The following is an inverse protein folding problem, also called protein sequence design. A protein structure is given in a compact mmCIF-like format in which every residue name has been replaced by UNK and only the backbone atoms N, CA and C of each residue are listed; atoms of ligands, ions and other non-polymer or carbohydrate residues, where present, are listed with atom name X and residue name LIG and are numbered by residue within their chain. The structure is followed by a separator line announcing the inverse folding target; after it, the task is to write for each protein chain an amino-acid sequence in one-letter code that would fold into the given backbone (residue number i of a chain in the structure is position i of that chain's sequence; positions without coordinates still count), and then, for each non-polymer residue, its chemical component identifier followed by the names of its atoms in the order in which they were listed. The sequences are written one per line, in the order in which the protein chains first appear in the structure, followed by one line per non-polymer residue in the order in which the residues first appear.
data_IF_472919381516
#
_entry.id   IF_472919381516
#
_cell.length_a   1.000
_cell.length_b   1.000
_cell.length_c   1.000
_cell.angle_alpha   90.00
_cell.angle_beta   90.00
_cell.angle_gamma   90.00
#
_symmetry.space_group_name_H-M   'P 1'
#
loop_
_entity.id
_entity.type
_entity.pdbx_description
1 polymer ?
#
# COMPACT_ATOMS: atom_id res chain seq x y z
N UNK A 1 84.59 5.93 14.33
CA UNK A 1 83.66 6.52 15.33
C UNK A 1 82.47 6.09 15.57
N UNK A 2 83.15 6.23 17.46
CA UNK A 2 83.35 7.71 17.98
C UNK A 2 82.33 9.06 17.98
N UNK A 3 81.22 9.37 18.87
CA UNK A 3 81.11 9.05 20.50
C UNK A 3 79.97 9.21 20.58
N UNK A 4 78.71 8.97 21.64
CA UNK A 4 78.76 9.18 23.16
C UNK A 4 77.95 10.47 23.44
N UNK A 5 76.67 10.65 23.56
CA UNK A 5 76.14 10.97 25.06
C UNK A 5 76.02 12.33 24.90
N UNK A 6 75.52 13.05 25.92
CA UNK A 6 74.23 13.78 26.38
C UNK A 6 73.72 14.47 26.88
N UNK A 7 72.60 14.72 27.31
CA UNK A 7 72.32 15.64 28.93
C UNK A 7 70.96 16.06 28.16
N UNK A 8 69.88 16.29 29.61
CA UNK A 8 68.92 16.24 30.15
C UNK A 8 68.88 17.62 31.11
N UNK A 9 67.46 18.37 31.77
CA UNK A 9 67.04 18.55 32.15
C UNK A 9 65.97 20.10 32.98
N UNK A 10 65.05 20.65 33.23
CA UNK A 10 65.01 21.32 34.38
C UNK A 10 63.86 22.36 33.97
N UNK A 11 63.05 22.69 34.98
CA UNK A 11 62.33 22.76 36.14
C UNK A 11 61.35 23.45 36.41
N UNK A 12 60.06 22.58 37.49
CA UNK A 12 59.27 22.88 38.08
C UNK A 12 59.15 24.00 38.85
N UNK A 13 58.00 24.77 39.04
CA UNK A 13 57.89 25.73 40.10
C UNK A 13 56.78 25.66 40.41
N UNK A 14 55.71 25.42 41.25
CA UNK A 14 55.19 25.93 42.39
C UNK A 14 54.86 27.18 42.32
N UNK A 15 53.40 26.88 42.48
CA UNK A 15 52.17 27.15 43.97
C UNK A 15 51.91 28.64 44.31
N UNK A 16 50.68 29.02 44.60
CA UNK A 16 50.10 29.81 46.03
C UNK A 16 49.88 31.02 45.80
N UNK A 17 49.10 31.53 45.74
CA UNK A 17 47.90 32.10 46.53
C UNK A 17 46.93 33.90 46.14
N UNK A 18 46.03 33.57 46.30
CA UNK A 18 44.94 34.30 46.74
C UNK A 18 44.98 35.86 46.75
N UNK A 19 44.00 36.23 46.09
CA UNK A 19 42.49 37.36 46.34
C UNK A 19 41.66 37.66 45.78
N UNK A 20 40.18 37.62 45.73
CA UNK A 20 38.86 37.91 45.98
C UNK A 20 39.06 40.03 45.68
N UNK A 21 38.16 39.82 44.77
CA UNK A 21 36.89 40.99 45.04
C UNK A 21 35.45 40.57 44.35
N UNK A 22 34.94 40.04 45.19
CA UNK A 22 33.29 40.15 44.95
C UNK A 22 32.64 41.46 45.74
N UNK A 23 31.79 41.77 44.70
CA UNK A 23 31.28 43.01 45.36
C UNK A 23 29.87 43.44 43.65
N UNK A 24 28.55 42.63 44.11
CA UNK A 24 27.68 43.16 43.25
C UNK A 24 26.90 43.96 42.38
N UNK A 25 26.78 43.65 41.05
CA UNK A 25 25.29 44.47 40.76
C UNK A 25 24.62 43.65 40.36
N UNK A 26 23.78 43.07 41.70
CA UNK A 26 22.27 42.67 41.19
C UNK A 26 21.23 43.66 40.52
N UNK A 27 20.67 43.74 39.07
CA UNK A 27 19.93 44.38 38.72
C UNK A 27 19.32 43.65 37.42
N UNK A 28 18.31 42.94 37.10
CA UNK A 28 18.18 42.42 36.12
C UNK A 28 17.97 40.80 35.37
N UNK A 29 17.28 40.68 36.75
CA UNK A 29 16.32 38.94 36.67
C UNK A 29 15.03 39.57 35.96
N UNK A 30 14.91 39.73 34.61
CA UNK A 30 13.79 39.62 33.78
C UNK A 30 13.47 38.13 33.88
N UNK A 31 12.09 37.88 33.98
CA UNK A 31 11.37 36.41 34.52
C UNK A 31 11.31 36.07 32.78
N UNK A 32 11.60 36.28 31.77
CA UNK A 32 11.34 35.84 30.15
C UNK A 32 11.91 35.70 29.82
N UNK A 33 13.68 35.07 29.86
CA UNK A 33 14.38 34.61 28.92
C UNK A 33 13.87 32.60 28.80
N UNK A 34 12.71 32.18 28.73
CA UNK A 34 11.64 31.00 28.51
C UNK A 34 10.65 31.26 27.77
N UNK A 35 10.73 32.25 27.01
CA UNK A 35 9.45 31.81 25.84
C UNK A 35 9.74 30.45 25.23
N UNK A 36 9.44 29.45 25.45
CA UNK A 36 9.39 28.48 24.88
C UNK A 36 8.69 28.65 23.79
N UNK A 37 8.67 28.25 22.46
CA UNK A 37 8.40 28.25 21.37
C UNK A 37 6.51 27.54 21.93
N UNK A 38 5.68 28.02 21.74
CA UNK A 38 4.41 27.60 21.94
C UNK A 38 4.31 26.42 20.89
N UNK A 39 4.40 25.35 21.57
CA UNK A 39 4.43 24.37 20.41
C UNK A 39 2.45 24.63 20.23
N UNK A 40 2.46 24.41 18.98
CA UNK A 40 1.22 24.37 18.53
C UNK A 40 0.88 23.20 18.78
N UNK A 41 -0.64 23.06 19.56
CA UNK A 41 -1.32 22.20 19.93
C UNK A 41 -1.09 21.05 18.59
N UNK A 42 -0.81 19.90 19.13
CA UNK A 42 -0.81 18.65 17.92
C UNK A 42 -2.38 18.62 17.95
N UNK A 43 -2.42 19.08 16.37
CA UNK A 43 -4.25 18.78 16.37
C UNK A 43 -4.44 17.39 16.47
N UNK A 44 -5.38 17.49 16.59
CA UNK A 44 -5.94 15.62 17.52
C UNK A 44 -6.16 15.19 16.33
N UNK A 45 -5.15 14.34 16.10
CA UNK A 45 -5.12 13.33 15.00
C UNK A 45 -5.98 12.02 15.24
N UNK A 46 -6.82 12.06 16.70
CA UNK A 46 -7.55 10.95 16.90
C UNK A 46 -9.00 11.55 16.65
N UNK A 47 -9.15 12.37 15.88
CA UNK A 47 -10.74 12.45 14.83
C UNK A 47 -10.98 11.90 13.72
N UNK A 48 -11.82 10.48 13.64
CA UNK A 48 -12.26 9.40 12.40
C UNK A 48 -12.40 10.37 11.82
N UNK A 49 -12.00 10.07 10.59
CA UNK A 49 -13.08 11.13 9.31
C UNK A 49 -13.94 10.10 8.74
N UNK A 50 -15.22 11.24 9.32
CA UNK A 50 -16.70 10.45 9.11
C UNK A 50 -16.55 9.53 7.42
N UNK A 51 -15.68 10.41 6.64
CA UNK A 51 -16.32 9.85 5.01
C UNK A 51 -15.46 8.83 5.11
N UNK A 52 -14.63 8.50 5.39
CA UNK A 52 -13.61 7.16 5.66
C UNK A 52 -14.55 5.70 5.99
N UNK A 53 -14.83 6.23 7.47
CA UNK A 53 -15.83 5.75 8.37
C UNK A 53 -17.19 5.38 7.28
N UNK A 54 -18.34 5.72 6.84
CA UNK A 54 -18.98 5.77 6.05
C UNK A 54 -18.91 4.75 4.76
N UNK A 55 -17.43 5.12 3.94
CA UNK A 55 -17.33 4.12 2.82
C UNK A 55 -16.82 2.40 3.45
N UNK A 56 -16.24 2.24 4.64
CA UNK A 56 -15.84 1.23 4.84
C UNK A 56 -17.33 0.78 5.74
N UNK A 57 -18.01 1.13 6.39
CA UNK A 57 -19.36 0.84 6.34
C UNK A 57 -20.14 0.16 5.52
N UNK A 58 -20.18 1.30 4.47
CA UNK A 58 -20.24 0.51 3.01
C UNK A 58 -20.18 -0.60 2.55
N UNK A 59 -18.86 -0.82 2.43
CA UNK A 59 -17.96 -1.94 2.28
C UNK A 59 -18.56 -2.79 2.49
N UNK A 60 -18.22 -3.05 3.98
CA UNK A 60 -18.70 -4.05 5.24
C UNK A 60 -19.97 -4.90 4.72
N UNK A 61 -21.25 -3.46 4.73
CA UNK A 61 -22.74 -3.96 4.88
C UNK A 61 -23.04 -4.90 3.29
N UNK A 62 -21.88 -4.13 2.42
CA UNK A 62 -22.47 -5.36 1.21
C UNK A 62 -21.74 -6.95 1.39
N UNK A 63 -20.78 -6.82 2.11
CA UNK A 63 -20.11 -8.13 2.10
C UNK A 63 -21.14 -8.92 2.43
N UNK A 64 -20.97 -10.65 1.46
CA UNK A 64 -22.07 -11.60 1.21
C UNK A 64 -21.74 -12.57 2.59
N UNK A 65 -22.91 -13.03 3.10
CA UNK A 65 -22.44 -14.01 4.39
C UNK A 65 -22.30 -15.38 3.64
N UNK A 66 -21.08 -16.38 3.91
CA UNK A 66 -20.95 -17.31 3.92
C UNK A 66 -21.86 -18.42 3.41
N UNK A 67 -21.25 -19.32 2.30
CA UNK A 67 -22.39 -20.30 1.61
C UNK A 67 -22.37 -21.90 2.44
N UNK A 68 -23.20 -22.28 3.03
CA UNK A 68 -22.93 -23.24 3.98
C UNK A 68 -22.38 -24.84 2.93
N UNK A 69 -21.73 -25.34 3.18
CA UNK A 69 -21.35 -26.93 2.76
C UNK A 69 -20.50 -26.40 1.44
N UNK A 70 -20.13 -24.90 1.28
CA UNK A 70 -19.09 -24.59 0.20
C UNK A 70 -17.67 -23.54 0.78
N UNK A 71 -16.41 -23.96 0.89
CA UNK A 71 -15.40 -23.44 1.32
C UNK A 71 -15.71 -21.66 0.31
N UNK A 72 -16.05 -21.26 0.88
CA UNK A 72 -15.53 -19.45 0.63
C UNK A 72 -14.46 -19.46 0.84
N UNK A 73 -13.26 -18.61 -0.67
CA UNK A 73 -12.76 -17.15 -0.09
C UNK A 73 -12.90 -16.05 -0.13
N UNK A 74 -12.69 -15.56 1.52
CA UNK A 74 -13.16 -14.00 1.43
C UNK A 74 -11.50 -13.60 1.00
N UNK A 75 -11.60 -12.61 0.50
CA UNK A 75 -10.54 -11.94 0.09
C UNK A 75 -10.42 -10.14 0.72
N UNK A 76 -9.11 -9.91 1.00
CA UNK A 76 -9.38 -8.22 1.60
C UNK A 76 -7.13 -7.85 0.41
N UNK A 77 -8.09 -7.06 -0.08
CA UNK A 77 -7.09 -6.39 -1.22
C UNK A 77 -6.32 -4.69 -0.05
N UNK A 78 -5.20 -4.70 -0.35
CA UNK A 78 -4.55 -3.72 0.86
C UNK A 78 -3.79 -2.86 0.20
N UNK A 79 -3.78 -1.21 -0.06
CA UNK A 79 -2.77 -0.71 -1.17
C UNK A 79 -1.98 0.39 -0.12
N UNK A 80 -1.04 0.01 0.64
CA UNK A 80 -1.12 0.70 1.73
C UNK A 80 -0.61 2.08 1.45
N UNK A 81 0.07 2.49 0.17
CA UNK A 81 1.03 3.71 0.30
C UNK A 81 0.22 4.21 -0.92
N UNK A 82 0.33 5.31 -0.49
CA UNK A 82 -0.86 6.59 -1.46
C UNK A 82 0.43 7.19 -2.94
N UNK A 83 1.52 7.14 -2.60
CA UNK A 83 2.79 7.57 -3.20
C UNK A 83 2.92 6.83 -4.94
N UNK A 84 2.54 5.63 -4.94
CA UNK A 84 2.66 5.19 -6.06
C UNK A 84 1.22 4.38 -6.38
N UNK A 85 0.70 4.49 -7.68
CA UNK A 85 -0.56 3.93 -8.28
C UNK A 85 -0.64 2.56 -8.32
N UNK A 86 0.94 1.82 -8.89
CA UNK A 86 0.93 0.46 -8.73
C UNK A 86 0.35 -0.38 -7.72
N UNK A 87 -0.19 0.36 -6.59
CA UNK A 87 -0.43 -0.11 -5.27
C UNK A 87 -2.19 -0.37 -5.41
N UNK A 88 -2.45 0.71 -5.68
CA UNK A 88 -4.06 0.81 -6.08
C UNK A 88 -4.69 0.15 -7.13
N UNK A 89 -3.32 -0.05 -8.45
CA UNK A 89 -3.83 -0.61 -9.02
C UNK A 89 -3.97 -2.22 -8.96
N UNK A 90 -3.04 -3.11 -8.80
CA UNK A 90 -3.02 -4.11 -7.78
C UNK A 90 -4.42 -4.80 -7.24
N UNK A 91 -4.65 -3.69 -6.17
CA UNK A 91 -5.78 -3.99 -4.88
C UNK A 91 -6.99 -3.89 -6.19
N UNK A 92 -7.28 -3.18 -6.66
CA UNK A 92 -8.87 -2.40 -8.03
C UNK A 92 -8.33 -3.82 -9.15
N UNK A 93 -7.10 -4.89 -9.30
CA UNK A 93 -7.43 -5.63 -10.41
C UNK A 93 -7.50 -7.05 -9.76
N UNK A 94 -7.24 -7.31 -8.44
CA UNK A 94 -7.13 -8.48 -7.47
C UNK A 94 -8.55 -8.69 -6.69
N UNK A 95 -9.74 -7.36 -6.74
CA UNK A 95 -10.88 -7.41 -7.21
C UNK A 95 -11.87 -7.80 -8.20
N UNK A 96 -11.07 -7.05 -9.05
CA UNK A 96 -11.56 -7.98 -10.69
C UNK A 96 -11.34 -9.24 -10.45
N UNK A 97 -10.35 -10.03 -10.27
CA UNK A 97 -9.69 -10.90 -10.94
C UNK A 97 -10.59 -12.25 -10.15
N UNK A 98 -10.57 -11.91 -8.47
CA UNK A 98 -11.34 -12.74 -7.71
C UNK A 98 -12.47 -13.10 -7.97
N UNK A 99 -13.41 -11.86 -8.24
CA UNK A 99 -15.24 -11.54 -8.66
C UNK A 99 -15.50 -12.40 -10.18
N UNK A 100 -14.06 -12.15 -10.99
CA UNK A 100 -14.75 -12.82 -12.14
C UNK A 100 -14.32 -13.98 -12.25
N UNK A 101 -13.43 -13.90 -11.88
CA UNK A 101 -12.36 -15.57 -12.04
C UNK A 101 -12.61 -16.75 -11.27
N UNK A 102 -12.82 -16.25 -9.51
CA UNK A 102 -12.23 -16.90 -8.58
C UNK A 102 -13.96 -17.36 -7.86
N UNK A 103 -14.69 -17.23 -8.04
CA UNK A 103 -16.01 -17.19 -7.49
C UNK A 103 -16.01 -16.21 -6.38
N UNK A 104 -15.24 -15.18 -6.02
CA UNK A 104 -15.44 -14.63 -4.54
C UNK A 104 -16.28 -13.28 -4.92
N UNK A 105 -17.56 -13.50 -6.00
CA UNK A 105 -18.22 -12.09 -5.78
C UNK A 105 -18.83 -11.53 -4.55
N UNK A 106 -18.96 -10.41 -4.14
CA UNK A 106 -19.42 -9.94 -2.78
C UNK A 106 -18.54 -10.59 -1.40
N UNK A 107 -17.39 -10.94 -2.33
CA UNK A 107 -16.52 -11.88 -0.76
C UNK A 107 -15.24 -10.87 -1.12
N UNK A 108 -14.89 -10.12 -1.59
CA UNK A 108 -14.28 -9.02 -1.56
C UNK A 108 -14.20 -7.96 -1.35
N UNK A 109 -13.40 -7.13 -0.31
CA UNK A 109 -13.04 -5.67 0.25
C UNK A 109 -11.47 -5.41 -0.54
N UNK A 110 -11.45 -4.20 -0.81
CA UNK A 110 -10.05 -3.22 -0.87
C UNK A 110 -10.28 -2.28 -0.03
N UNK A 111 -9.12 -1.85 0.45
CA UNK A 111 -8.35 -0.96 1.08
C UNK A 111 -7.69 -0.25 0.51
N UNK A 112 -8.01 1.51 -0.19
CA UNK A 112 -6.78 1.54 -0.71
C UNK A 112 -6.33 3.33 -0.48
N UNK A 113 -5.35 3.26 0.04
CA UNK A 113 -4.73 4.41 -0.26
C UNK A 113 -4.26 4.91 -1.36
N UNK A 114 -4.58 5.79 -1.82
CA UNK A 114 -4.15 6.97 -3.37
C UNK A 114 -4.66 8.36 -3.39
N UNK A 115 -4.17 9.76 -4.04
CA UNK A 115 -4.84 10.75 -4.22
C UNK A 115 -5.90 10.70 -4.94
N UNK A 116 -6.13 9.92 -5.79
CA UNK A 116 -7.48 9.51 -6.44
C UNK A 116 -8.83 9.10 -5.66
N UNK A 117 -8.30 8.28 -4.73
CA UNK A 117 -9.59 7.72 -3.55
C UNK A 117 -9.64 8.92 -2.48
N UNK A 118 -9.19 9.86 -2.23
CA UNK A 118 -9.65 10.96 -1.33
C UNK A 118 -10.30 11.84 -1.66
N UNK A 119 -10.98 12.58 -0.73
CA UNK A 119 -11.79 13.97 -1.03
C UNK A 119 -13.49 13.70 -0.46
N UNK A 120 -14.75 14.24 -0.93
CA UNK A 120 -16.08 14.01 -0.65
C UNK A 120 -16.33 12.69 -0.98
N UNK A 121 -15.80 11.89 -2.31
CA UNK A 121 -16.27 10.84 -2.87
C UNK A 121 -15.19 8.87 -3.05
N UNK A 122 -14.86 9.05 -1.59
CA UNK A 122 -14.05 7.86 -2.33
C UNK A 122 -14.68 6.69 -2.93
N UNK A 123 -14.06 5.94 -3.74
CA UNK A 123 -14.77 4.54 -4.22
C UNK A 123 -13.68 3.18 -3.44
N UNK A 124 -13.26 3.25 -2.64
CA UNK A 124 -13.16 2.71 -1.73
C UNK A 124 -12.52 3.40 -0.33
N UNK A 125 -12.84 2.11 0.92
CA UNK A 125 -11.64 2.70 2.45
C UNK A 125 -11.03 2.93 2.65
N UNK A 126 -10.06 3.58 3.07
CA UNK A 126 -8.72 3.68 3.01
C UNK A 126 -8.01 2.59 3.87
N UNK A 127 -6.67 2.57 3.42
CA UNK A 127 -5.71 0.93 3.60
C UNK A 127 -5.07 1.73 4.90
N UNK A 128 -6.05 2.01 6.36
CA UNK A 128 -5.65 2.08 7.48
C UNK A 128 -5.31 0.91 8.38
N UNK A 129 -4.58 0.92 9.33
CA UNK A 129 -4.70 -0.66 10.16
C UNK A 129 -5.66 -0.34 10.88
N UNK A 130 -6.28 -0.20 11.55
CA UNK A 130 -7.97 0.11 12.03
C UNK A 130 -8.59 0.19 11.15
N UNK A 131 -9.19 0.03 9.65
CA UNK A 131 -9.82 -0.26 8.57
C UNK A 131 -9.21 -1.80 8.45
N UNK A 132 -8.27 -2.00 8.23
CA UNK A 132 -7.59 -3.24 8.25
C UNK A 132 -7.82 -4.18 9.61
N UNK A 133 -8.40 -3.88 10.92
CA UNK A 133 -8.36 -4.46 11.79
C UNK A 133 -10.22 -4.92 11.78
N UNK A 134 -10.75 -3.84 11.28
CA UNK A 134 -12.04 -3.73 11.47
C UNK A 134 -12.74 -4.96 10.05
N UNK A 135 -11.73 -4.55 8.71
CA UNK A 135 -12.87 -5.24 7.86
C UNK A 135 -12.13 -6.90 8.73
N UNK A 136 -10.91 -7.42 8.59
CA UNK A 136 -11.03 -8.75 9.51
C UNK A 136 -11.89 -8.85 10.36
N UNK A 137 -11.97 -8.30 11.35
CA UNK A 137 -13.15 -8.53 12.54
C UNK A 137 -14.79 -8.87 11.52
N UNK A 138 -15.10 -7.87 10.63
CA UNK A 138 -16.55 -8.33 10.04
C UNK A 138 -16.04 -9.35 9.18
N UNK A 139 -15.43 -9.83 8.43
CA UNK A 139 -14.81 -11.08 7.64
C UNK A 139 -15.02 -12.16 8.40
N UNK A 140 -14.42 -12.55 9.76
CA UNK A 140 -13.79 -13.50 10.98
C UNK A 140 -16.01 -13.45 11.35
N UNK A 141 -16.66 -12.44 11.53
CA UNK A 141 -17.83 -12.95 11.74
C UNK A 141 -19.11 -13.63 10.68
N UNK A 142 -18.53 -13.13 9.19
CA UNK A 142 -19.30 -13.62 8.25
C UNK A 142 -18.98 -15.01 7.74
N UNK A 143 -17.81 -15.38 7.43
CA UNK A 143 -17.07 -16.65 7.36
C UNK A 143 -17.18 -17.92 8.45
N UNK A 144 -17.36 -18.95 7.49
CA UNK A 144 -17.30 -20.12 8.65
C UNK A 144 -15.65 -20.31 9.06
N UNK A 145 -15.28 -20.34 10.07
CA UNK A 145 -13.54 -20.16 10.07
C UNK A 145 -13.37 -21.69 10.14
N UNK A 146 -13.89 -22.75 10.25
CA UNK A 146 -13.52 -23.82 10.13
C UNK A 146 -13.61 -24.25 8.29
N UNK A 147 -14.17 -23.82 7.77
CA UNK A 147 -15.00 -24.45 6.85
C UNK A 147 -13.84 -23.53 5.61
N UNK A 148 -13.92 -21.92 5.41
CA UNK A 148 -13.69 -21.14 4.43
C UNK A 148 -12.24 -20.70 4.97
N UNK A 149 -11.86 -19.89 3.78
CA UNK A 149 -10.54 -19.38 4.29
C UNK A 149 -10.41 -17.72 3.76
N UNK A 150 -9.63 -17.03 4.72
CA UNK A 150 -8.91 -15.65 3.54
C UNK A 150 -8.04 -15.62 3.01
N UNK A 151 -8.02 -14.75 2.06
CA UNK A 151 -6.80 -14.18 1.34
C UNK A 151 -6.85 -12.46 1.45
N UNK A 152 -5.53 -12.70 1.96
CA UNK A 152 -4.87 -10.88 2.17
C UNK A 152 -4.15 -11.20 1.44
N UNK A 153 -4.15 -10.15 0.21
CA UNK A 153 -2.97 -9.56 -0.29
C UNK A 153 -2.65 -8.12 0.13
N UNK A 154 -1.77 -7.73 0.59
CA UNK A 154 -0.95 -6.25 1.02
C UNK A 154 -0.14 -5.92 -0.28
N UNK A 155 -0.63 -5.15 -0.44
CA UNK A 155 0.78 -4.54 -1.10
C UNK A 155 1.62 -2.83 -1.13
N UNK A 156 2.54 -2.87 -0.55
CA UNK A 156 3.05 -1.02 -0.09
C UNK A 156 4.83 -1.35 -0.40
N UNK A 157 5.08 -0.27 0.24
CA UNK A 157 6.79 -0.72 0.73
C UNK A 157 7.17 -1.17 1.81
N UNK A 158 8.03 -1.17 2.22
CA UNK A 158 8.38 -2.16 3.40
C UNK A 158 9.72 -1.58 3.97
N UNK A 159 9.75 -1.56 5.26
CA UNK A 159 11.09 -1.25 5.61
C UNK A 159 12.41 -2.32 5.97
N UNK A 160 12.92 -2.07 6.31
CA UNK A 160 14.79 -2.74 6.94
C UNK A 160 14.17 -3.57 7.90
N UNK A 161 13.42 -2.93 8.93
CA UNK A 161 12.88 -3.45 10.55
C UNK A 161 11.69 -4.27 10.41
N UNK A 162 11.33 -4.48 9.14
CA UNK A 162 10.06 -5.65 8.94
C UNK A 162 8.80 -5.08 8.63
N UNK A 163 8.37 -3.73 8.79
CA UNK A 163 7.57 -2.73 9.08
C UNK A 163 6.65 -2.92 7.45
N UNK A 164 6.04 -2.67 7.09
CA UNK A 164 4.66 -2.28 6.01
C UNK A 164 4.43 -0.87 6.06
N UNK A 165 5.12 -0.08 5.39
CA UNK A 165 4.85 1.00 5.16
C UNK A 165 2.81 1.69 5.08
N UNK A 166 2.48 2.33 5.67
CA UNK A 166 1.51 3.05 5.26
C UNK A 166 1.05 4.51 5.34
N UNK A 167 0.49 4.66 3.95
CA UNK A 167 0.73 6.59 4.27
C UNK A 167 -0.35 6.65 3.17
N UNK A 168 -1.48 7.32 3.94
CA UNK A 168 -2.71 8.01 3.32
C UNK A 168 -2.54 9.68 2.78
N UNK A 169 -1.76 10.26 3.19
CA UNK A 169 -1.48 11.08 2.44
C UNK A 169 0.12 11.80 2.68
N UNK A 170 0.29 13.22 2.66
CA UNK A 170 1.83 13.57 3.09
C UNK A 170 1.71 14.35 4.84
N UNK A 171 1.00 13.85 5.30
CA UNK A 171 0.63 14.45 6.63
C UNK A 171 -0.10 13.21 7.76
N UNK A 172 -0.23 11.77 7.14
CA UNK A 172 -0.42 10.91 7.79
C UNK A 172 -0.11 9.52 6.79
N UNK A 173 1.02 9.13 8.12
CA UNK A 173 1.97 7.77 7.43
C UNK A 173 1.76 7.09 9.20
N UNK A 174 2.03 5.85 9.23
CA UNK A 174 1.60 4.72 10.13
C UNK A 174 2.98 3.57 9.02
N UNK A 175 2.86 2.67 10.42
CA UNK A 175 3.96 1.53 9.98
C UNK A 175 3.01 -0.16 10.75
N UNK A 176 2.89 -1.07 10.01
CA UNK A 176 2.27 -2.06 10.50
C UNK A 176 3.75 -3.07 10.77
N UNK A 177 3.44 -3.61 12.23
CA UNK A 177 4.78 -4.66 12.45
C UNK A 177 4.16 -6.12 12.10
N UNK A 178 4.92 -7.02 12.08
CA UNK A 178 4.70 -8.45 11.84
C UNK A 178 3.51 -8.73 12.91
N UNK A 179 3.77 -8.26 14.20
CA UNK A 179 2.95 -8.50 15.50
C UNK A 179 1.26 -7.89 15.69
N UNK A 180 1.43 -6.70 14.58
CA UNK A 180 0.23 -5.90 14.56
C UNK A 180 -0.92 -6.77 13.40
N UNK A 181 -0.34 -7.18 12.57
CA UNK A 181 -0.95 -7.98 11.23
C UNK A 181 -1.33 -9.44 12.24
N UNK A 182 -0.53 -9.99 12.81
CA UNK A 182 -0.93 -11.25 13.36
C UNK A 182 -2.24 -11.34 14.73
N UNK A 183 -2.21 -9.89 15.10
CA UNK A 183 -2.90 -9.83 16.26
C UNK A 183 -4.40 -9.31 15.70
N UNK A 184 -4.43 -8.18 14.56
CA UNK A 184 -5.44 -7.97 13.85
C UNK A 184 -6.18 -10.04 13.20
N UNK A 185 -5.28 -10.21 12.53
CA UNK A 185 -6.01 -11.95 12.35
C UNK A 185 -6.56 -12.78 13.52
N UNK A 186 -5.93 -12.55 14.61
CA UNK A 186 -5.83 -13.36 15.90
C UNK A 186 -7.10 -13.42 15.91
N UNK A 187 -7.30 -11.74 16.77
CA UNK A 187 -8.56 -11.55 17.11
C UNK A 187 -9.90 -11.44 16.25
N UNK A 188 -9.96 -11.44 15.33
CA UNK A 188 -10.72 -11.71 14.07
C UNK A 188 -11.34 -13.24 14.17
N UNK A 189 -10.33 -14.04 14.38
CA UNK A 189 -10.57 -15.89 14.73
C UNK A 189 -9.98 -16.20 13.40
N UNK A 190 -9.52 -15.83 12.41
CA UNK A 190 -9.29 -16.39 11.16
C UNK A 190 -7.85 -16.79 11.35
N UNK A 191 -8.20 -18.44 11.60
CA UNK A 191 -7.04 -19.31 11.24
C UNK A 191 -7.01 -19.88 9.91
N UNK A 192 -7.91 -20.15 9.06
CA UNK A 192 -7.25 -20.44 7.73
C UNK A 192 -7.03 -19.34 6.95
N UNK A 193 -6.14 -19.23 6.37
CA UNK A 193 -5.48 -17.68 6.20
C UNK A 193 -4.46 -18.13 4.76
N UNK A 194 -4.51 -17.25 3.80
CA UNK A 194 -3.47 -17.21 2.84
C UNK A 194 -3.18 -15.51 2.84
N UNK A 195 -1.81 -15.15 3.06
CA UNK A 195 -1.15 -14.32 3.51
C UNK A 195 0.02 -13.88 2.46
N UNK A 196 0.04 -12.75 1.44
CA UNK A 196 0.25 -12.90 0.37
C UNK A 196 1.05 -11.21 0.59
N UNK A 197 2.31 -10.95 0.69
CA UNK A 197 3.05 -9.99 1.01
C UNK A 197 3.71 -9.28 -0.20
N UNK A 198 3.53 -8.40 -0.65
CA UNK A 198 4.12 -7.64 -1.64
C UNK A 198 5.16 -6.51 -1.24
N UNK A 199 5.96 -6.40 -0.80
CA UNK A 199 6.71 -5.23 -0.19
C UNK A 199 8.14 -5.81 -0.05
N UNK A 200 9.11 -4.82 0.19
CA UNK A 200 10.35 -5.03 0.40
C UNK A 200 10.71 -5.50 2.06
N UNK A 201 11.90 -6.65 2.16
CA UNK A 201 11.84 -7.29 3.11
C UNK A 201 10.54 -8.10 4.07
N UNK A 202 9.73 -8.14 3.27
CA UNK A 202 8.35 -8.85 3.27
C UNK A 202 8.18 -10.28 3.53
N UNK A 203 9.71 -10.97 3.61
CA UNK A 203 10.24 -12.41 4.59
C UNK A 203 10.07 -12.29 6.01
N UNK A 204 10.38 -11.19 6.41
CA UNK A 204 10.28 -10.91 7.90
C UNK A 204 9.17 -10.90 8.55
N UNK A 205 8.31 -11.36 7.67
CA UNK A 205 6.83 -11.41 8.47
C UNK A 205 6.29 -12.78 8.48
N UNK A 206 7.30 -13.89 7.93
CA UNK A 206 6.64 -15.08 7.95
C UNK A 206 7.13 -15.75 9.23
N UNK A 207 7.98 -15.42 10.37
CA UNK A 207 8.36 -16.03 11.88
C UNK A 207 6.75 -16.05 12.67
N UNK A 208 6.47 -14.78 12.21
CA UNK A 208 5.13 -13.91 13.21
C UNK A 208 3.90 -14.39 13.05
N UNK A 209 3.83 -15.11 11.71
CA UNK A 209 2.47 -15.32 10.56
C UNK A 209 1.67 -16.74 10.66
N UNK A 210 3.27 -17.51 10.54
CA UNK A 210 3.39 -18.78 10.29
C UNK A 210 2.34 -19.59 11.28
N UNK A 211 1.70 -20.26 10.96
CA UNK A 211 0.78 -21.24 11.51
C UNK A 211 0.60 -22.72 10.76
N UNK A 212 0.16 -23.74 11.55
CA UNK A 212 -0.14 -24.74 10.61
C UNK A 212 -1.28 -24.44 9.77
N UNK A 213 -2.37 -23.37 9.99
CA UNK A 213 -3.04 -23.20 9.55
C UNK A 213 -3.05 -21.90 7.89
N UNK A 214 -1.99 -21.43 8.02
CA UNK A 214 -1.26 -20.32 7.30
C UNK A 214 -0.89 -20.96 5.53
N UNK A 215 -1.02 -20.56 4.79
CA UNK A 215 0.23 -20.09 3.79
C UNK A 215 0.18 -18.80 3.74
N UNK A 216 2.07 -18.50 3.77
CA UNK A 216 2.30 -17.18 2.96
C UNK A 216 3.17 -17.08 2.07
N UNK A 217 3.00 -16.18 1.30
CA UNK A 217 3.58 -15.75 0.31
C UNK A 217 4.35 -14.32 0.50
N UNK A 218 5.71 -14.33 0.15
CA UNK A 218 6.53 -13.14 0.55
C UNK A 218 6.78 -12.72 -1.24
N UNK A 219 7.15 -11.07 -1.65
CA UNK A 219 7.92 -10.84 -2.30
C UNK A 219 9.13 -11.03 -2.62
N UNK A 220 10.01 -10.54 -0.95
CA UNK A 220 11.26 -10.83 -0.90
C UNK A 220 11.84 -11.36 0.27
N UNK A 221 12.85 -11.75 0.26
CA UNK A 221 13.57 -12.43 1.70
C UNK A 221 13.68 -11.42 2.59
N UNK A 222 13.37 -11.51 3.89
CA UNK A 222 13.72 -10.57 4.98
C UNK A 222 15.06 -9.83 5.10
N UNK A 223 16.11 -10.13 4.49
CA UNK A 223 17.12 -9.13 4.31
C UNK A 223 17.51 -8.56 2.54
N UNK A 224 16.37 -8.47 1.60
CA UNK A 224 15.99 -7.84 0.36
C UNK A 224 15.37 -7.39 0.28
N UNK A 225 15.14 -6.28 -0.78
CA UNK A 225 14.17 -5.34 -1.91
C UNK A 225 13.56 -5.96 -2.58
N UNK A 226 12.21 -5.86 -3.01
CA UNK A 226 11.46 -6.25 -4.09
C UNK A 226 11.55 -5.16 -5.02
N UNK A 227 10.87 -5.21 -5.98
CA UNK A 227 11.15 -4.51 -7.06
C UNK A 227 9.77 -3.71 -7.91
N UNK A 228 9.59 -3.11 -8.59
CA UNK A 228 8.93 -2.65 -9.65
C UNK A 228 7.75 -1.52 -8.83
N UNK A 229 8.08 -1.10 -7.82
CA UNK A 229 7.19 -0.07 -6.88
C UNK A 229 7.71 1.38 -7.51
N UNK A 230 7.07 2.36 -7.96
CA UNK A 230 6.96 3.77 -8.36
C UNK A 230 6.68 3.48 -9.92
N UNK A 231 6.51 5.20 -9.98
CA UNK A 231 5.51 5.63 -10.69
C UNK A 231 5.88 5.62 -12.96
N UNK A 232 6.95 4.66 -12.56
CA UNK A 232 7.05 4.64 -14.19
C UNK A 232 6.80 2.27 -14.30
N UNK A 233 5.99 2.03 -13.50
CA UNK A 233 5.85 0.73 -13.63
C UNK A 233 4.01 0.75 -13.61
N UNK A 234 3.59 -0.04 -14.23
CA UNK A 234 1.88 0.07 -13.60
C UNK A 234 1.35 -0.99 -12.49
N UNK A 235 2.58 -2.29 -12.44
CA UNK A 235 2.08 -3.32 -11.25
C UNK A 235 3.70 -3.45 -10.71
N UNK A 236 4.08 -3.91 -9.22
CA UNK A 236 5.02 -4.32 -9.29
C UNK A 236 5.89 -5.88 -9.60
N UNK A 237 6.83 -6.29 -9.59
CA UNK A 237 6.87 -7.31 -9.84
C UNK A 237 6.63 -8.54 -9.53
N UNK A 238 6.59 -8.67 -8.29
CA UNK A 238 5.57 -9.48 -7.49
C UNK A 238 4.34 -9.48 -7.83
N UNK A 239 3.51 -8.56 -8.04
CA UNK A 239 2.15 -8.40 -8.46
C UNK A 239 1.71 -8.80 -10.05
N UNK A 240 2.70 -8.29 -10.53
CA UNK A 240 3.07 -8.21 -11.78
C UNK A 240 2.93 -10.25 -12.21
N UNK A 241 3.82 -11.18 -12.06
CA UNK A 241 4.43 -12.01 -11.84
C UNK A 241 3.59 -12.85 -10.98
N UNK A 242 2.82 -12.71 -9.73
CA UNK A 242 2.19 -13.27 -8.72
C UNK A 242 0.18 -13.41 -9.23
N UNK A 243 0.07 -11.86 -8.93
CA UNK A 243 -1.29 -11.96 -9.35
C UNK A 243 -1.84 -11.86 -10.87
N UNK A 244 -1.40 -11.43 -12.08
CA UNK A 244 -1.85 -10.90 -12.76
C UNK A 244 -1.70 -12.36 -13.88
N UNK A 245 -0.15 -12.57 -13.89
CA UNK A 245 0.29 -13.60 -14.84
C UNK A 245 -0.26 -15.05 -14.16
N UNK A 246 0.13 -15.14 -13.20
CA UNK A 246 0.33 -16.87 -12.45
C UNK A 246 -0.98 -17.37 -12.09
N UNK A 247 -1.91 -16.50 -11.66
CA UNK A 247 -3.31 -16.62 -11.09
C UNK A 247 -4.15 -16.61 -12.21
N UNK A 248 -4.06 -15.93 -13.37
CA UNK A 248 -4.60 -16.12 -14.80
C UNK A 248 -4.12 -17.55 -15.41
N UNK A 249 -2.77 -18.24 -15.25
CA UNK A 249 -2.99 -19.29 -15.71
C UNK A 249 -3.15 -20.48 -14.52
N UNK A 250 -3.58 -20.47 -13.17
CA UNK A 250 -3.18 -21.44 -12.29
C UNK A 250 -4.77 -21.01 -11.37
N UNK A 251 -5.21 -21.75 -10.83
CA UNK A 251 -6.37 -21.79 -9.62
C UNK A 251 -5.63 -22.35 -8.36
N UNK A 252 -4.35 -22.42 -8.41
CA UNK A 252 -3.74 -23.10 -6.87
C UNK A 252 -2.08 -21.40 -6.99
N UNK A 253 -2.83 -20.89 -5.83
CA UNK A 253 -1.79 -19.92 -4.84
C UNK A 253 -0.33 -20.25 -4.98
N UNK A 254 -0.24 -21.49 -4.08
CA UNK A 254 0.90 -22.18 -4.22
C UNK A 254 2.03 -22.58 -5.66
N UNK A 255 0.94 -23.47 -6.74
CA UNK A 255 1.69 -23.22 -7.79
C UNK A 255 1.83 -21.83 -8.81
N UNK A 256 1.15 -20.93 -8.38
CA UNK A 256 1.21 -19.43 -9.15
C UNK A 256 2.38 -18.83 -8.45
N UNK A 257 2.57 -19.05 -7.24
CA UNK A 257 3.90 -18.73 -6.57
C UNK A 257 5.14 -18.95 -7.17
N UNK A 258 5.03 -20.47 -7.56
CA UNK A 258 5.98 -20.82 -8.30
C UNK A 258 6.64 -20.61 -9.59
N UNK A 259 5.69 -20.12 -10.14
CA UNK A 259 5.60 -19.52 -11.80
C UNK A 259 6.11 -18.52 -11.33
N UNK A 260 5.51 -17.69 -10.41
CA UNK A 260 5.74 -15.68 -10.26
C UNK A 260 7.62 -16.15 -10.00
N UNK A 261 7.92 -16.58 -8.96
CA UNK A 261 9.75 -16.73 -8.45
C UNK A 261 10.65 -17.12 -10.03
N UNK A 262 10.06 -17.88 -10.67
CA UNK A 262 10.89 -18.20 -11.84
C UNK A 262 10.60 -16.76 -12.62
N UNK A 263 9.79 -16.44 -12.97
CA UNK A 263 9.96 -15.20 -13.71
C UNK A 263 10.21 -14.05 -13.06
N UNK A 264 10.23 -13.76 -11.63
CA UNK A 264 10.82 -13.01 -11.14
C UNK A 264 12.33 -12.79 -11.14
N UNK A 265 12.73 -14.40 -10.73
CA UNK A 265 14.04 -14.54 -10.49
C UNK A 265 14.84 -14.49 -12.20
N UNK A 266 13.77 -14.17 -13.43
CA UNK A 266 14.43 -14.09 -14.79
C UNK A 266 14.75 -12.85 -15.28
N UNK A 267 13.54 -12.29 -15.10
CA UNK A 267 13.26 -10.50 -15.06
C UNK A 267 14.79 -10.34 -14.20
N UNK A 268 14.61 -10.28 -12.74
CA UNK A 268 15.74 -9.90 -12.21
C UNK A 268 17.48 -9.90 -12.77
N UNK A 269 17.34 -10.98 -13.40
CA UNK A 269 18.79 -11.36 -13.72
C UNK A 269 18.85 -10.91 -15.35
N UNK A 270 17.94 -10.61 -16.19
CA UNK A 270 17.55 -9.74 -16.92
C UNK A 270 18.03 -8.15 -17.19
N UNK A 271 17.95 -7.73 -15.93
CA UNK A 271 17.63 -6.21 -15.43
C UNK A 271 19.18 -5.99 -14.68
N UNK A 272 19.65 -6.90 -13.90
CA UNK A 272 20.77 -6.88 -13.27
C UNK A 272 20.61 -6.42 -11.96
N UNK A 273 19.36 -6.70 -10.87
CA UNK A 273 18.51 -6.35 -10.34
C UNK A 273 19.45 -7.44 -8.96
N UNK A 274 19.41 -6.78 -7.36
CA UNK A 274 19.23 -7.81 -6.55
C UNK A 274 18.72 -8.97 -6.63
N UNK A 275 18.75 -9.98 -6.71
CA UNK A 275 17.53 -10.95 -6.41
C UNK A 275 17.18 -10.87 -5.05
N UNK A 276 15.48 -10.62 -5.14
CA UNK A 276 14.50 -10.75 -4.21
C UNK A 276 14.23 -11.75 -3.22
N UNK A 277 14.40 -12.84 -4.24
CA UNK A 277 14.64 -14.36 -3.37
C UNK A 277 13.20 -14.69 -2.73
N UNK A 278 11.78 -14.52 -3.73
CA UNK A 278 10.50 -14.85 -2.96
C UNK A 278 10.31 -15.89 -2.16
N UNK A 279 9.80 -15.81 -1.35
CA UNK A 279 9.89 -16.58 -0.31
C UNK A 279 8.30 -17.46 0.37
N UNK A 280 8.34 -18.83 0.32
CA UNK A 280 6.98 -19.43 1.12
C UNK A 280 6.92 -20.45 2.20
N UNK A 281 5.71 -20.30 2.95
CA UNK A 281 5.61 -21.18 4.04
C UNK A 281 4.16 -21.64 4.09
N UNK A 282 4.23 -23.30 4.03
CA UNK A 282 2.86 -23.97 4.39
C UNK A 282 2.44 -24.32 5.18
N UNK A 283 1.60 -23.89 6.05
CA UNK A 283 0.78 -24.93 7.41
C UNK A 283 0.33 -26.30 6.64
N UNK A 284 0.42 -27.24 7.54
CA UNK A 284 0.27 -28.67 7.26
C UNK A 284 -1.28 -28.58 7.02
N UNK A 285 -2.04 -27.86 7.56
CA UNK A 285 -3.56 -28.15 8.07
C UNK A 285 -4.23 -26.81 6.64
N UNK A 286 -3.68 -25.95 6.20
CA UNK A 286 -4.08 -24.96 4.82
C UNK A 286 -4.23 -25.63 3.98
N UNK A 287 -3.23 -26.41 3.44
CA UNK A 287 -3.60 -27.36 2.22
C UNK A 287 -4.54 -28.06 2.24
N UNK A 288 -5.33 -29.31 2.93
CA UNK A 288 -6.49 -29.55 2.39
C UNK A 288 -7.78 -28.27 2.31
N UNK A 289 -8.21 -27.08 3.12
CA UNK A 289 -8.61 -26.61 3.09
C UNK A 289 -8.04 -25.45 1.54
N UNK A 290 -7.19 -25.41 1.11
CA UNK A 290 -6.93 -24.82 -0.58
C UNK A 290 -7.44 -25.63 -1.45
N UNK A 291 -7.42 -27.43 -1.29
CA UNK A 291 -7.90 -28.00 -2.06
C UNK A 291 -9.20 -28.22 -2.38
N UNK A 292 -9.80 -28.09 -0.89
CA UNK A 292 -11.33 -28.04 -0.94
C UNK A 292 -12.09 -26.84 -1.65
N UNK A 293 -11.28 -25.99 -1.85
CA UNK A 293 -12.05 -24.31 -2.30
C UNK A 293 -11.45 -24.31 -3.67
N UNK A 294 -10.59 -25.34 -4.25
CA UNK A 294 -10.08 -25.24 -5.45
C UNK A 294 -11.10 -26.36 -6.43
N UNK A 295 -11.73 -27.26 -5.58
CA UNK A 295 -12.29 -28.57 -6.05
C UNK A 295 -13.63 -28.03 -6.28
N UNK A 296 -13.92 -26.70 -5.29
CA UNK A 296 -15.78 -26.36 -5.52
C UNK A 296 -15.85 -24.87 -6.14
N UNK A 297 -14.35 -24.04 -6.68
CA UNK A 297 -14.37 -22.98 -7.43
C UNK A 297 -14.65 -23.36 -8.79
N UNK A 298 -15.34 -22.40 -9.44
CA UNK A 298 -15.74 -22.19 -10.80
C UNK A 298 -15.08 -21.19 -11.29
N UNK A 299 -14.15 -21.57 -12.24
CA UNK A 299 -13.40 -20.84 -13.16
C UNK A 299 -14.21 -19.87 -14.04
N UNK A 300 -14.03 -18.41 -13.78
CA UNK A 300 -14.13 -17.57 -14.72
C UNK A 300 -13.09 -17.65 -15.99
N UNK A 301 -12.95 -17.04 -17.15
CA UNK A 301 -12.29 -16.77 -18.00
C UNK A 301 -10.59 -16.22 -17.05
N UNK A 302 -9.95 -16.04 -17.91
CA UNK A 302 -9.04 -14.97 -17.81
C UNK A 302 -9.22 -13.80 -17.43
N UNK A 303 -8.79 -12.55 -17.12
CA UNK A 303 -9.20 -11.37 -16.19
C UNK A 303 -7.84 -10.59 -16.95
N UNK A 304 -7.97 -9.88 -18.38
CA UNK A 304 -7.15 -9.03 -18.70
C UNK A 304 -6.64 -7.86 -17.52
N UNK A 305 -5.41 -7.56 -17.48
CA UNK A 305 -4.82 -6.54 -16.72
C UNK A 305 -5.45 -4.80 -17.13
N UNK A 306 -6.30 -4.32 -16.66
CA UNK A 306 -6.52 -3.21 -17.22
C UNK A 306 -5.62 -1.48 -17.28
N UNK A 307 -4.39 -1.65 -16.88
CA UNK A 307 -3.61 -0.68 -16.28
C UNK A 307 -2.42 -0.76 -17.70
N UNK A 308 -2.29 0.00 -18.33
CA UNK A 308 -1.25 -0.20 -19.45
C UNK A 308 -0.35 0.38 -18.71
N UNK A 309 1.11 -0.27 -19.41
CA UNK A 309 2.52 -0.10 -19.10
C UNK A 309 2.49 1.34 -18.92
N UNK A 310 3.36 2.06 -18.05
CA UNK A 310 3.70 3.56 -18.07
C UNK A 310 4.63 3.95 -19.30
N UNK A 311 4.74 4.25 -20.23
CA UNK A 311 5.62 5.02 -21.23
C UNK A 311 5.89 6.05 -21.14
N UNK A 312 7.59 5.65 -20.55
CA UNK A 312 9.01 6.58 -20.47
C UNK A 312 8.97 7.52 -21.57
N UNK A 313 8.36 7.60 -22.61
CA UNK A 313 8.96 8.74 -23.32
C UNK A 313 7.49 10.04 -23.61
N UNK A 314 6.56 9.73 -22.73
CA UNK A 314 5.92 11.15 -22.63
C UNK A 314 6.53 12.23 -21.93
N UNK A 315 7.10 13.13 -23.53
CA UNK A 315 7.87 14.44 -22.68
C UNK A 315 6.93 14.92 -21.41
N UNK A 316 7.60 15.51 -20.27
CA UNK A 316 7.10 16.35 -19.51
C UNK A 316 6.17 17.72 -20.21
N UNK A 317 5.07 17.74 -20.22
CA UNK A 317 4.20 19.06 -20.43
C UNK A 317 4.99 20.07 -19.73
N UNK A 318 5.13 20.68 -20.74
CA UNK A 318 6.18 21.78 -20.90
C UNK A 318 5.13 23.12 -20.51
N UNK A 319 5.25 22.97 -18.92
CA UNK A 319 4.57 24.23 -18.37
C UNK A 319 4.47 25.61 -19.29
N UNK A 320 3.29 26.00 -19.81
CA UNK A 320 2.91 27.12 -20.37
C UNK A 320 3.27 28.08 -19.04
N UNK A 321 4.43 28.93 -19.22
CA UNK A 321 5.59 30.22 -18.56
C UNK A 321 5.82 30.11 -19.96
N UNK A 322 4.87 31.98 -19.73
CA UNK A 322 5.44 33.27 -20.31
C UNK A 322 4.35 34.21 -19.70
N UNK A 323 4.90 34.86 -19.21
CA UNK A 323 4.61 36.36 -18.25
C UNK A 323 5.14 37.28 -19.57
N UNK A 324 3.98 37.90 -20.26
CA UNK A 324 4.48 39.19 -21.02
C UNK A 324 3.93 40.53 -20.49
N UNK A 325 4.62 41.05 -20.02
CA UNK A 325 3.73 42.68 -19.71
C UNK A 325 5.13 43.24 -20.04
N UNK A 326 4.41 44.54 -21.27
CA UNK A 326 4.57 45.99 -21.16
C UNK A 326 3.95 46.18 -22.53
N UNK A 327 3.13 46.96 -22.31
CA UNK A 327 3.04 48.39 -23.01
C UNK A 327 2.37 48.97 -24.71
N UNK A 328 1.73 49.95 -23.99
CA UNK A 328 0.69 50.74 -25.54
C UNK A 328 -0.02 50.08 -26.47
N UNK A 329 -1.29 51.08 -25.85
CA UNK A 329 -2.26 51.02 -27.20
C UNK A 329 -1.71 52.13 -28.29
N UNK A 330 -2.76 51.57 -29.61
CA UNK A 330 -4.09 52.51 -29.66
C UNK A 330 -5.43 51.95 -30.48
N UNK A 331 -6.64 52.10 -30.08
CA UNK A 331 -7.51 52.44 -30.37
C UNK A 331 -8.19 51.92 -31.38
N UNK A 332 -9.30 51.35 -32.01
CA UNK A 332 -9.90 51.79 -33.62
C UNK A 332 -11.27 50.80 -32.79
N UNK A 333 -12.46 51.57 -33.13
CA UNK A 333 -13.57 51.12 -32.95
C UNK A 333 -14.39 50.12 -33.80
N UNK A 334 -15.70 49.50 -33.35
CA UNK A 334 -16.90 49.65 -33.97
C UNK A 334 -17.11 47.66 -34.31
N UNK A 335 -18.10 47.45 -34.23
CA UNK A 335 -18.89 47.25 -32.88
C UNK A 335 -19.53 45.67 -32.77
N UNK A 336 -19.95 45.66 -31.35
CA UNK A 336 -20.73 44.38 -30.80
C UNK A 336 -21.95 44.06 -31.73
N UNK A 337 -22.52 42.42 -31.97
CA UNK A 337 -23.53 42.27 -32.59
C UNK A 337 -24.04 41.23 -31.97
N UNK A 338 -25.23 40.78 -30.92
CA UNK A 338 -26.07 39.70 -30.13
C UNK A 338 -26.41 39.02 -31.95
N UNK A 339 -26.35 37.61 -31.25
CA UNK A 339 -27.39 36.74 -31.60
C UNK A 339 -27.34 35.11 -30.88
N UNK A 340 -28.29 34.28 -30.99
CA UNK A 340 -27.67 33.42 -29.85
C UNK A 340 -27.75 31.49 -29.99
N UNK A 341 -27.23 31.51 -28.93
CA UNK A 341 -27.63 29.22 -28.43
C UNK A 341 -28.15 28.82 -29.93
N UNK A 342 -27.41 27.46 -30.12
CA UNK A 342 -28.41 26.75 -31.01
C UNK A 342 -28.07 25.42 -30.31
N UNK A 343 -29.24 24.42 -29.44
CA UNK A 343 -29.18 23.41 -29.08
C UNK A 343 -28.95 22.12 -29.92
N UNK A 344 -28.66 20.86 -29.49
CA UNK A 344 -28.45 19.97 -30.19
C UNK A 344 -29.20 18.91 -29.46
N UNK A 345 -30.73 17.80 -30.24
CA UNK A 345 -31.71 17.46 -29.48
C UNK A 345 -31.10 15.78 -29.61
N UNK A 346 -31.55 14.79 -28.66
CA UNK A 346 -30.99 13.59 -28.54
C UNK A 346 -30.98 12.56 -29.46
N UNK A 347 -30.66 11.37 -29.26
CA UNK A 347 -30.33 10.10 -30.00
C UNK A 347 -30.99 9.33 -29.59
N UNK A 348 -31.76 8.68 -30.52
CA UNK A 348 -32.65 7.66 -30.21
C UNK A 348 -31.70 6.31 -29.91
N UNK A 349 -32.50 5.23 -29.30
CA UNK A 349 -32.31 3.80 -29.10
C UNK A 349 -32.61 3.05 -30.24
N UNK A 350 -31.89 1.82 -30.70
CA UNK A 350 -31.79 0.90 -31.00
C UNK A 350 -33.03 -0.53 -30.49
N UNK A 351 -33.75 -1.08 -31.98
CA UNK A 351 -34.67 -2.16 -31.82
C UNK A 351 -34.07 -3.71 -31.16
N UNK A 352 -35.10 -3.88 -30.19
CA UNK A 352 -34.87 -5.38 -29.83
C UNK A 352 -35.28 -6.41 -30.89
N UNK A 353 -35.09 -7.80 -30.76
CA UNK A 353 -34.95 -9.06 -31.37
C UNK A 353 -36.31 -9.43 -31.46
N UNK A 354 -36.37 -9.96 -32.62
CA UNK A 354 -38.39 -10.43 -32.47
C UNK A 354 -38.25 -12.45 -32.30
N UNK A 355 -38.66 -12.83 -31.60
CA UNK A 355 -39.32 -13.84 -31.39
C UNK A 355 -39.32 -14.64 -32.69
N UNK A 356 -38.47 -16.39 -33.12
CA UNK A 356 -39.12 -17.25 -33.83
C UNK A 356 -39.84 -18.61 -33.28
N UNK A 357 -40.71 -19.18 -33.80
CA UNK A 357 -41.65 -20.13 -33.03
C UNK A 357 -41.13 -21.29 -34.07
N UNK A 358 -40.79 -21.78 -34.29
CA UNK A 358 -41.11 -23.81 -34.47
C UNK A 358 -40.27 -24.28 -33.70
#
# INVERSE_FOLDING_TARGET
MSLHSPFAPHAVWRRLSTLIVVVALMAGCHPDAGAALQAQPAENHDAVDPVDQAALAQALKTLQPQRPGVTDLYVVGFAGDASDDVFRNETLYLKQLFEQRFDARGRVVTLVNNPDNLGEHPYAPLATYDNLYDTLAAIGKRMDRTEDALLLFVTTHGTEDHSLYVQVDDKEEDFISPQDLRKALDDAGIGNRIIVLSACYSGGFIPALRSPQTLILTAARADRPSFGCGNTSNATYFGQAWLIDAMNQSNDPLAAFDIAKAAITAREKQEGELPSLPQQSLGKRIAPVLARWRAGVHLGPAVAYPYPPVDMDAEPDQGVDSNDSTGDAPVSDVPRSNAPATAIPPSTPPPAPAASSR
#
